data_IF_310167423966
#
_entry.id   IF_310167423966
#
_cell.length_a   1.000
_cell.length_b   1.000
_cell.length_c   1.000
_cell.angle_alpha   90.00
_cell.angle_beta   90.00
_cell.angle_gamma   90.00
#
_symmetry.space_group_name_H-M   'P 1'
#
loop_
_entity.id
_entity.type
_entity.pdbx_description
1 polymer ?
#
# COMPACT_ATOMS: atom_id res chain seq x y z
N UNK A 1 2.12 -2.27 24.73
CA UNK A 1 2.66 -1.02 25.45
C UNK A 1 3.97 -1.56 25.93
N UNK A 2 4.55 -2.82 26.28
CA UNK A 2 5.86 -3.05 26.46
C UNK A 2 6.91 -2.63 25.26
N UNK A 3 6.38 -2.56 24.04
CA UNK A 3 7.16 -2.41 23.10
C UNK A 3 7.05 -1.38 21.96
N UNK A 4 5.85 -1.32 21.55
CA UNK A 4 5.74 -0.46 20.55
C UNK A 4 5.25 1.06 20.94
N UNK A 5 4.43 1.22 22.26
CA UNK A 5 4.62 2.51 22.80
C UNK A 5 6.08 3.26 22.92
N UNK A 6 6.97 2.52 23.43
CA UNK A 6 8.58 3.20 23.85
C UNK A 6 8.84 2.85 21.89
N UNK A 7 8.83 2.30 21.64
CA UNK A 7 9.45 2.23 20.02
C UNK A 7 9.35 3.75 19.48
N UNK A 8 7.22 3.99 19.19
CA UNK A 8 6.95 5.41 18.82
C UNK A 8 7.66 6.72 19.31
N UNK A 9 7.56 6.32 20.71
CA UNK A 9 8.04 7.25 21.44
C UNK A 9 9.99 7.81 20.67
N UNK A 10 10.44 6.53 21.01
CA UNK A 10 11.60 7.34 20.97
C UNK A 10 12.27 7.57 19.61
N UNK A 11 11.62 6.50 18.49
CA UNK A 11 11.58 7.06 16.90
C UNK A 11 10.98 8.84 16.73
N UNK A 12 10.25 9.36 17.22
CA UNK A 12 9.96 10.34 17.14
C UNK A 12 11.07 11.58 17.66
N UNK A 13 11.30 11.00 19.11
CA UNK A 13 12.13 11.77 19.70
C UNK A 13 13.48 11.78 19.27
N UNK A 14 14.06 10.73 18.95
CA UNK A 14 15.13 10.95 17.89
C UNK A 14 15.16 11.76 16.54
N UNK A 15 14.14 11.16 15.88
CA UNK A 15 13.39 12.35 14.71
C UNK A 15 14.14 14.01 15.33
N UNK A 16 13.05 14.56 16.29
CA UNK A 16 13.38 16.01 17.04
C UNK A 16 14.63 16.09 17.33
N UNK A 17 15.83 15.29 18.04
CA UNK A 17 16.86 15.54 18.09
C UNK A 17 17.68 15.91 16.86
N UNK A 18 17.42 14.99 15.66
CA UNK A 18 18.43 14.48 14.40
C UNK A 18 17.61 16.38 13.50
N UNK A 19 16.18 16.77 13.72
CA UNK A 19 15.71 17.79 13.23
C UNK A 19 14.57 17.16 11.53
N UNK A 20 14.52 16.24 11.81
CA UNK A 20 13.82 15.15 10.71
C UNK A 20 12.48 15.13 10.63
N UNK A 21 11.57 15.75 9.90
CA UNK A 21 10.24 15.66 9.99
C UNK A 21 9.60 14.67 10.44
N UNK A 22 8.42 14.54 11.32
CA UNK A 22 8.25 13.75 11.94
C UNK A 22 7.11 12.74 11.17
N UNK A 23 6.44 13.60 10.25
CA UNK A 23 5.79 12.68 8.96
C UNK A 23 7.03 11.87 8.62
N UNK A 24 7.89 12.38 8.09
CA UNK A 24 9.02 11.19 7.33
C UNK A 24 9.06 9.99 8.13
N UNK A 25 9.11 9.95 9.63
CA UNK A 25 9.53 9.16 10.48
C UNK A 25 8.24 7.88 10.50
N UNK A 26 7.27 8.52 10.78
CA UNK A 26 5.73 7.66 10.82
C UNK A 26 5.09 7.17 9.96
N UNK A 27 5.88 7.91 8.46
CA UNK A 27 5.30 7.41 7.26
C UNK A 27 6.23 6.06 6.56
N UNK A 28 7.35 6.59 6.83
CA UNK A 28 8.16 6.05 5.95
C UNK A 28 9.29 4.83 6.90
N UNK A 29 10.13 5.53 7.72
CA UNK A 29 10.72 4.78 8.55
C UNK A 29 10.44 3.64 9.62
N UNK A 30 9.06 4.55 10.17
CA UNK A 30 8.36 3.06 11.15
C UNK A 30 7.93 1.87 10.69
N UNK A 31 7.24 2.17 9.40
CA UNK A 31 6.75 0.66 8.27
C UNK A 31 7.91 -0.22 7.92
N UNK A 32 8.98 1.28 7.40
CA UNK A 32 10.05 0.00 6.84
C UNK A 32 10.79 -0.63 7.87
N UNK A 33 10.92 0.18 9.10
CA UNK A 33 11.33 -1.17 10.17
C UNK A 33 10.67 -2.38 10.70
N UNK A 34 8.96 -1.84 10.76
CA UNK A 34 7.82 -2.83 11.08
C UNK A 34 7.81 -3.81 10.23
N UNK A 35 8.14 -3.91 9.27
CA UNK A 35 7.83 -4.64 7.82
C UNK A 35 9.10 -5.45 7.81
N UNK A 36 10.04 -4.80 7.77
CA UNK A 36 11.44 -5.41 7.41
C UNK A 36 11.04 -7.13 7.85
N UNK A 37 11.29 -7.51 8.95
CA UNK A 37 11.32 -8.66 9.04
C UNK A 37 10.06 -9.67 8.00
N UNK A 38 8.71 -9.35 7.40
CA UNK A 38 7.86 -9.81 6.41
C UNK A 38 8.83 -9.76 4.96
N UNK A 39 9.68 -8.67 4.81
CA UNK A 39 9.94 -8.03 3.53
C UNK A 39 11.22 -9.22 3.29
N UNK A 40 12.09 -9.19 4.44
CA UNK A 40 13.41 -10.38 4.50
C UNK A 40 12.57 -11.82 4.25
N UNK A 41 11.62 -12.30 4.91
CA UNK A 41 10.79 -13.81 4.52
C UNK A 41 10.57 -13.61 3.03
N UNK A 42 9.60 -12.78 3.10
CA UNK A 42 9.49 -12.51 1.14
C UNK A 42 11.17 -12.74 0.05
N UNK A 43 11.91 -12.32 0.79
CA UNK A 43 13.00 -11.79 -0.67
C UNK A 43 13.89 -13.57 -0.33
N UNK A 44 13.61 -14.28 0.69
CA UNK A 44 14.23 -15.71 1.41
C UNK A 44 13.38 -16.60 0.49
N UNK A 45 11.93 -16.60 0.16
CA UNK A 45 11.18 -17.53 -0.46
C UNK A 45 11.60 -17.05 -1.84
N UNK A 46 11.82 -15.80 -2.35
CA UNK A 46 12.30 -15.36 -4.00
C UNK A 46 13.46 -16.17 -4.37
N UNK A 47 14.55 -15.53 -3.59
CA UNK A 47 15.59 -16.09 -3.76
C UNK A 47 16.32 -18.24 -3.87
N UNK A 48 14.79 -18.53 -2.83
CA UNK A 48 14.75 -20.15 -3.25
C UNK A 48 14.12 -20.50 -4.00
N UNK A 49 13.47 -20.09 -5.38
CA UNK A 49 12.72 -19.95 -6.56
C UNK A 49 10.94 -20.43 -5.89
N UNK A 50 10.89 -19.78 -4.35
CA UNK A 50 9.64 -19.69 -4.79
C UNK A 50 8.68 -18.53 -5.13
N UNK A 51 8.70 -18.28 -5.56
CA UNK A 51 8.27 -16.77 -6.37
C UNK A 51 6.65 -17.06 -6.07
N UNK A 52 6.11 -17.78 -6.43
CA UNK A 52 4.62 -17.66 -5.52
C UNK A 52 4.14 -17.39 -4.57
N UNK A 53 5.27 -18.38 -3.36
CA UNK A 53 4.76 -17.60 -2.14
C UNK A 53 5.18 -16.73 -1.85
N UNK A 54 6.37 -16.61 -2.20
CA UNK A 54 6.29 -14.75 -1.76
C UNK A 54 5.52 -14.01 -2.22
N UNK A 55 5.30 -13.53 -3.48
CA UNK A 55 4.22 -13.06 -4.15
C UNK A 55 2.74 -13.04 -3.08
N UNK A 56 2.18 -14.13 -3.28
CA UNK A 56 0.85 -15.05 -2.49
C UNK A 56 1.67 -13.74 -1.06
N UNK A 57 2.09 -14.07 -0.20
CA UNK A 57 2.82 -13.45 1.35
C UNK A 57 2.44 -11.73 1.07
N UNK A 58 3.20 -11.18 0.47
CA UNK A 58 3.12 -10.11 -0.14
C UNK A 58 1.44 -9.07 -0.50
N UNK A 59 1.07 -10.01 -1.05
CA UNK A 59 -0.79 -9.74 -1.58
C UNK A 59 -1.07 -10.18 0.02
N UNK A 60 -1.16 -10.95 0.39
CA UNK A 60 -2.12 -11.38 1.61
C UNK A 60 -1.64 -10.16 2.79
N UNK A 61 -0.07 -10.06 3.13
CA UNK A 61 -0.24 -8.81 3.89
C UNK A 61 -0.46 -7.41 2.95
N UNK A 62 -0.25 -6.71 2.09
CA UNK A 62 -1.44 -5.83 1.72
C UNK A 62 -2.73 -5.71 1.54
N UNK A 63 -3.43 -6.93 1.78
CA UNK A 63 -5.10 -7.15 2.09
C UNK A 63 -5.10 -6.63 3.20
N UNK A 64 -4.66 -7.48 4.16
CA UNK A 64 -4.67 -7.01 5.49
C UNK A 64 -4.00 -6.00 6.19
N UNK A 65 -3.65 -4.88 5.60
CA UNK A 65 -3.29 -3.66 5.72
C UNK A 65 -4.31 -2.64 5.38
N UNK A 66 -5.03 -3.43 4.51
CA UNK A 66 -5.69 -2.34 3.57
C UNK A 66 -6.92 -2.78 4.24
N UNK A 67 -7.63 -3.51 4.59
CA UNK A 67 -8.71 -4.09 5.10
C UNK A 67 -8.96 -3.75 6.34
N UNK A 68 -8.28 -5.09 7.33
CA UNK A 68 -7.84 -4.86 8.88
C UNK A 68 -7.19 -3.77 9.45
N UNK A 69 -6.09 -2.78 9.13
CA UNK A 69 -5.80 -2.33 9.62
C UNK A 69 -6.13 -0.55 9.08
N UNK A 70 -6.57 -0.33 8.07
CA UNK A 70 -7.68 0.65 7.33
C UNK A 70 -8.94 0.94 8.72
N UNK A 71 -9.58 -0.25 8.69
CA UNK A 71 -10.92 -0.41 9.43
C UNK A 71 -10.62 -0.69 11.23
N UNK A 72 -9.17 -0.71 11.54
CA UNK A 72 -9.10 -0.50 12.98
C UNK A 72 -8.75 0.49 13.52
N UNK A 73 -8.06 1.55 12.81
CA UNK A 73 -7.67 2.49 13.12
C UNK A 73 -8.98 3.82 13.43
N UNK A 74 -9.71 4.21 12.96
CA UNK A 74 -11.12 4.83 13.62
C UNK A 74 -11.58 3.92 14.96
N UNK A 75 -11.61 2.76 14.38
CA UNK A 75 -12.18 1.93 16.02
C UNK A 75 -11.77 2.20 16.99
N UNK A 76 -10.16 1.80 17.14
CA UNK A 76 -9.35 2.15 18.23
C UNK A 76 -8.82 4.18 18.50
N UNK A 77 -9.32 4.83 17.43
CA UNK A 77 -9.43 6.20 17.43
C UNK A 77 -10.59 6.01 18.69
N UNK A 78 -12.05 5.72 18.60
CA UNK A 78 -12.88 5.81 18.93
C UNK A 78 -12.94 5.20 20.34
N UNK A 79 -12.55 4.20 20.90
CA UNK A 79 -12.42 3.45 21.89
C UNK A 79 -11.17 4.36 23.11
N UNK A 80 -10.11 4.97 21.90
CA UNK A 80 -9.66 5.67 23.01
C UNK A 80 -9.85 6.74 23.64
N UNK A 81 -10.48 7.46 22.92
CA UNK A 81 -10.82 8.45 23.06
C UNK A 81 -12.63 8.57 24.12
N UNK A 82 -12.81 7.27 24.23
CA UNK A 82 -14.24 7.47 24.92
C UNK A 82 -15.79 7.54 24.34
N UNK A 83 -15.66 7.86 23.32
CA UNK A 83 -16.47 8.87 22.45
C UNK A 83 -16.83 8.25 20.78
N UNK A 84 -17.66 7.38 20.77
CA UNK A 84 -17.90 7.26 19.09
C UNK A 84 -17.88 8.63 18.39
N UNK A 85 -16.59 9.51 18.28
CA UNK A 85 -16.28 10.22 17.25
C UNK A 85 -16.26 9.78 15.78
N UNK A 86 -16.08 10.31 14.62
CA UNK A 86 -15.06 9.62 13.55
C UNK A 86 -13.80 10.94 13.67
N UNK A 87 -13.15 9.61 13.07
CA UNK A 87 -11.83 10.37 13.01
C UNK A 87 -11.88 11.25 11.90
N UNK A 88 -11.53 11.89 12.06
CA UNK A 88 -11.27 13.23 10.76
C UNK A 88 -9.99 13.77 10.37
N UNK A 89 -9.82 13.41 8.86
CA UNK A 89 -8.53 13.21 7.98
C UNK A 89 -8.37 14.64 7.58
N UNK A 90 -7.79 15.69 7.91
CA UNK A 90 -6.74 16.54 7.15
C UNK A 90 -6.89 16.31 5.97
N UNK A 91 -6.39 17.29 5.20
CA UNK A 91 -6.44 17.78 3.44
C UNK A 91 -5.09 16.60 3.17
N UNK A 92 -4.23 16.67 3.60
CA UNK A 92 -3.05 16.10 3.54
C UNK A 92 -3.13 14.62 3.71
N UNK A 93 -3.87 13.94 4.38
CA UNK A 93 -4.05 12.26 4.95
C UNK A 93 -5.45 12.01 3.51
N UNK A 94 -6.21 13.32 3.00
CA UNK A 94 -7.19 12.67 2.51
C UNK A 94 -6.25 12.43 0.99
N UNK A 95 -5.28 12.96 0.60
CA UNK A 95 -4.65 13.10 -0.55
C UNK A 95 -4.12 12.16 -0.79
N UNK A 96 -3.17 11.51 0.32
CA UNK A 96 -2.61 10.26 0.78
C UNK A 96 -3.37 8.85 0.62
N UNK A 97 -3.99 9.18 1.33
CA UNK A 97 -5.42 8.04 1.12
C UNK A 97 -5.85 7.53 -0.28
N UNK A 98 -6.50 8.61 -1.25
CA UNK A 98 -6.30 8.73 -2.37
C UNK A 98 -5.20 8.10 -3.22
N UNK A 99 -4.14 9.05 -3.39
CA UNK A 99 -2.99 8.06 -3.55
C UNK A 99 -2.54 7.01 -3.68
N UNK A 100 -2.46 6.58 -2.33
CA UNK A 100 -2.43 4.94 -1.89
C UNK A 100 -3.47 3.91 -2.67
N UNK A 101 -4.71 4.66 -2.95
CA UNK A 101 -6.14 3.82 -2.84
C UNK A 101 -5.88 3.29 -4.46
N UNK A 102 -5.17 4.78 -5.33
CA UNK A 102 -5.22 4.62 -7.09
C UNK A 102 -4.08 3.87 -6.81
N UNK A 103 -3.03 3.84 -6.32
CA UNK A 103 -1.70 2.67 -6.76
C UNK A 103 -1.83 1.36 -6.01
N UNK A 104 -3.17 1.10 -5.41
CA UNK A 104 -3.34 -0.04 -5.02
C UNK A 104 -4.23 -0.75 -5.56
N UNK A 105 -5.06 -0.10 -6.83
CA UNK A 105 -5.55 -0.23 -8.33
C UNK A 105 -4.77 -0.20 -9.08
N UNK A 106 -3.71 0.04 -9.50
CA UNK A 106 -3.22 -0.31 -10.48
C UNK A 106 -2.32 -1.22 -10.29
N UNK A 107 -1.88 -1.29 -8.93
CA UNK A 107 -1.05 -2.75 -8.49
C UNK A 107 -2.15 -4.22 -8.49
N UNK A 108 -3.32 -3.95 -8.27
CA UNK A 108 -4.17 -5.15 -8.63
C UNK A 108 -4.63 -5.62 -9.80
N UNK A 109 -4.27 -3.99 -11.03
CA UNK A 109 -4.89 -4.40 -12.57
C UNK A 109 -3.48 -5.12 -13.23
N UNK A 110 -2.07 -4.64 -12.37
CA UNK A 110 -1.49 -5.62 -13.18
C UNK A 110 -0.89 -6.99 -12.88
N UNK A 111 -1.42 -7.37 -11.68
CA UNK A 111 -1.39 -8.78 -11.12
C UNK A 111 -2.60 -9.67 -11.44
N UNK A 112 -3.81 -8.87 -12.04
CA UNK A 112 -5.18 -9.16 -12.56
C UNK A 112 -4.65 -10.01 -13.65
N UNK A 113 -4.10 -10.57 -14.24
CA UNK A 113 -3.41 -11.81 -15.34
C UNK A 113 -2.67 -12.70 -14.49
N UNK A 114 -2.81 -13.16 -12.99
CA UNK A 114 -1.77 -14.01 -12.76
C UNK A 114 -0.05 -13.80 -13.53
N UNK A 115 0.34 -13.41 -14.01
CA UNK A 115 1.49 -13.29 -14.24
C UNK A 115 1.91 -11.98 -13.79
N UNK A 116 3.62 -11.99 -13.37
CA UNK A 116 4.12 -10.66 -12.59
C UNK A 116 5.48 -10.67 -13.25
N UNK A 117 5.90 -9.68 -14.52
CA UNK A 117 6.92 -9.86 -15.50
C UNK A 117 7.92 -8.91 -14.50
N UNK A 118 9.19 -8.73 -14.68
CA UNK A 118 10.13 -7.93 -14.27
C UNK A 118 9.92 -6.74 -14.53
N UNK A 119 9.54 -5.97 -15.88
CA UNK A 119 9.37 -4.94 -16.13
C UNK A 119 8.03 -4.26 -15.29
N UNK A 120 6.84 -5.21 -14.82
CA UNK A 120 5.71 -4.57 -14.27
C UNK A 120 6.54 -4.00 -12.87
N UNK A 121 7.29 -5.39 -12.19
CA UNK A 121 8.17 -4.70 -10.72
C UNK A 121 8.93 -3.78 -11.03
N UNK A 122 9.90 -3.27 -12.21
CA UNK A 122 11.00 -2.30 -12.22
C UNK A 122 9.57 -0.90 -12.23
N UNK A 123 8.20 -0.96 -13.14
CA UNK A 123 7.68 -0.20 -13.10
C UNK A 123 6.93 -0.15 -11.99
N UNK A 124 6.62 -0.69 -11.25
CA UNK A 124 6.22 -0.09 -9.93
C UNK A 124 6.63 0.84 -9.06
N UNK A 125 8.07 -0.06 -8.98
CA UNK A 125 9.76 0.23 -8.15
C UNK A 125 9.64 2.08 -8.41
N UNK A 126 9.61 1.94 -9.60
CA UNK A 126 10.20 3.32 -10.83
C UNK A 126 8.87 4.45 -10.40
N UNK A 127 7.70 3.88 -10.19
CA UNK A 127 6.41 5.06 -10.16
C UNK A 127 6.29 5.05 -8.62
N UNK A 128 7.15 4.50 -7.50
CA UNK A 128 7.00 4.54 -6.05
C UNK A 128 8.07 4.84 -5.60
N UNK A 129 9.21 5.05 -6.34
CA UNK A 129 10.20 5.92 -5.46
C UNK A 129 10.19 7.82 -5.99
N UNK A 130 10.06 8.40 -6.93
CA UNK A 130 9.81 9.38 -6.77
C UNK A 130 9.43 10.09 -5.33
N UNK A 131 8.32 9.07 -5.26
CA UNK A 131 6.83 9.53 -4.01
C UNK A 131 7.68 10.00 -2.89
N UNK A 132 8.64 9.51 -2.48
CA UNK A 132 9.45 9.76 -1.47
C UNK A 132 9.96 10.92 -1.40
N UNK A 133 10.23 12.05 -2.11
CA UNK A 133 10.80 12.50 -2.37
C UNK A 133 9.97 14.14 -2.82
N UNK A 134 8.69 13.65 -3.63
CA UNK A 134 7.83 14.76 -4.40
C UNK A 134 6.58 14.64 -3.50
N UNK A 135 7.02 15.36 -2.37
CA UNK A 135 5.60 15.44 -0.91
C UNK A 135 4.71 16.61 -1.15
N UNK A 136 4.91 17.62 -1.80
CA UNK A 136 3.77 18.57 -2.70
C UNK A 136 2.82 17.94 -2.85
N UNK A 137 1.68 18.83 -2.62
CA UNK A 137 -0.25 18.25 -2.86
C UNK A 137 -0.44 18.23 -4.52
N UNK A 138 0.26 19.06 -5.43
CA UNK A 138 -0.05 18.75 -6.57
C UNK A 138 0.91 17.42 -7.30
N UNK A 139 2.03 17.26 -6.73
CA UNK A 139 2.89 16.25 -7.01
C UNK A 139 1.91 14.77 -6.41
N UNK A 140 1.48 14.52 -5.58
CA UNK A 140 0.53 13.43 -5.08
C UNK A 140 -0.52 13.67 -5.84
N UNK A 141 -1.36 14.25 -6.37
CA UNK A 141 -2.33 14.29 -6.86
C UNK A 141 -2.40 14.04 -8.38
N UNK A 142 -0.61 14.34 -9.01
CA UNK A 142 -0.42 14.37 -10.55
C UNK A 142 0.54 12.50 -10.79
N UNK A 143 0.94 12.20 -9.17
CA UNK A 143 1.13 10.42 -9.22
C UNK A 143 -0.45 9.39 -9.46
N UNK A 144 -1.27 10.05 -8.24
CA UNK A 144 -2.71 9.56 -8.41
C UNK A 144 -3.58 9.50 -9.66
N UNK A 145 -3.57 10.30 -10.50
CA UNK A 145 -3.78 10.42 -11.88
C UNK A 145 -2.85 9.25 -12.97
N UNK A 146 -1.75 9.71 -12.72
CA UNK A 146 -1.06 8.78 -13.30
C UNK A 146 -1.39 7.04 -13.18
N UNK A 147 -1.54 6.91 -11.97
CA UNK A 147 -2.10 5.81 -11.57
C UNK A 147 -3.00 5.21 -12.25
N UNK A 148 -4.09 5.94 -11.99
CA UNK A 148 -5.43 5.83 -12.88
C UNK A 148 -4.73 5.58 -14.35
N UNK A 149 -4.63 6.97 -14.89
CA UNK A 149 -4.27 6.43 -16.21
C UNK A 149 -3.13 5.32 -17.33
N UNK A 150 -2.55 4.78 -16.41
CA UNK A 150 -1.85 3.07 -16.15
C UNK A 150 -2.65 2.04 -16.11
N UNK A 151 -3.47 2.45 -15.00
CA UNK A 151 -4.31 1.34 -14.50
C UNK A 151 -5.56 0.95 -15.72
N UNK A 152 -6.06 2.24 -16.20
CA UNK A 152 -7.35 2.25 -17.62
C UNK A 152 -6.23 1.70 -18.80
N UNK A 153 -5.16 2.12 -18.88
CA UNK A 153 -4.18 2.01 -19.79
C UNK A 153 -4.09 0.33 -19.85
N UNK A 154 -3.19 0.04 -19.23
CA UNK A 154 -3.50 -1.46 -18.98
C UNK A 154 -4.56 -2.61 -19.71
N UNK A 155 -6.33 -1.76 -18.82
CA UNK A 155 -6.98 -2.43 -19.39
C UNK A 155 -7.66 -2.36 -20.50
N UNK A 156 -7.40 -1.38 -21.03
CA UNK A 156 -7.96 -1.11 -22.40
C UNK A 156 -6.95 -1.79 -23.77
N UNK A 157 -5.63 -1.84 -23.41
CA UNK A 157 -4.72 -1.45 -24.34
C UNK A 157 -4.04 -3.49 -24.26
N UNK A 158 -4.16 -3.69 -22.89
CA UNK A 158 -3.65 -5.28 -23.03
C UNK A 158 -4.84 -6.26 -22.78
N UNK A 159 -5.20 -7.01 -23.69
CA UNK A 159 -5.98 -8.13 -23.66
C UNK A 159 -5.97 -8.97 -22.74
N UNK A 160 -5.04 -9.95 -22.22
CA UNK A 160 -4.78 -10.82 -21.33
C UNK A 160 -5.07 -10.02 -19.47
N UNK A 161 -5.10 -8.83 -19.45
CA UNK A 161 -4.80 -7.72 -17.95
C UNK A 161 -6.27 -7.40 -18.15
N UNK A 162 -7.20 -7.37 -19.33
CA UNK A 162 -8.94 -7.11 -19.33
C UNK A 162 -9.39 -8.17 -19.29
N UNK A 163 -8.94 -9.40 -19.52
CA UNK A 163 -9.40 -11.08 -19.06
C UNK A 163 -9.10 -11.26 -17.49
N UNK A 164 -8.20 -10.55 -17.42
CA UNK A 164 -7.95 -11.10 -15.55
C UNK A 164 -8.85 -10.00 -14.57
N UNK A 165 -9.07 -9.14 -15.19
CA UNK A 165 -10.09 -8.30 -13.95
C UNK A 165 -11.78 -8.48 -14.15
N UNK A 166 -11.94 -8.92 -15.45
CA UNK A 166 -13.76 -9.43 -15.89
C UNK A 166 -13.41 -10.92 -15.02
N UNK A 167 -12.67 -11.58 -14.52
CA UNK A 167 -13.05 -12.58 -14.29
C UNK A 167 -12.64 -12.10 -12.18
N UNK A 168 -12.06 -11.27 -11.98
CA UNK A 168 -12.23 -10.48 -10.65
C UNK A 168 -13.65 -10.02 -9.91
N UNK A 169 -14.43 -9.88 -11.36
CA UNK A 169 -15.62 -9.02 -11.04
C UNK A 169 -16.85 -10.45 -10.74
N UNK A 170 -17.73 -9.85 -9.68
CA UNK A 170 -18.10 -11.49 -9.58
C UNK A 170 -19.78 -11.47 -10.67
N UNK A 171 -19.28 -11.93 -11.82
CA UNK A 171 -20.44 -12.46 -12.76
C UNK A 171 -21.70 -13.11 -11.76
N UNK A 172 -23.19 -12.98 -12.07
CA UNK A 172 -23.96 -13.67 -11.34
C UNK A 172 -24.44 -14.77 -12.10
N UNK A 173 -23.60 -15.44 -13.61
CA UNK A 173 -24.36 -16.55 -13.43
C UNK A 173 -22.68 -17.50 -13.01
N UNK A 174 -21.94 -17.21 -12.25
CA UNK A 174 -20.88 -18.50 -11.88
C UNK A 174 -21.40 -19.30 -11.32
N UNK A 175 -21.97 -20.58 -11.24
CA UNK A 175 -22.09 -21.89 -10.50
C UNK A 175 -21.13 -21.87 -10.14
N UNK A 176 -20.98 -21.58 -8.11
CA UNK A 176 -19.43 -22.49 -7.62
C UNK A 176 -19.67 -23.87 -8.42
N UNK A 177 -18.33 -24.47 -8.44
CA UNK A 177 -17.83 -25.78 -8.59
C UNK A 177 -18.07 -26.52 -7.59
#
# INVERSE_FOLDING_TARGET
FSAAEPFAESLIATGRQFGIEEFLLVQWLAPLVSESPEFIVAVLFALRGSAAASIGMLISSAVNQWTLLVGALPAAFALSGGVVAPMLLDGRQREEIFLTSTQSLFALVVIANFRFSYLEALLLVGLFIPQLFLTAGPARWLHALLYLALAVGAIVLSPSTRHGVRQLLPWPGRRAP
#
